data_IF_889604768852
#
_entry.id   IF_889604768852
#
_cell.length_a   1.000
_cell.length_b   1.000
_cell.length_c   1.000
_cell.angle_alpha   90.00
_cell.angle_beta   90.00
_cell.angle_gamma   90.00
#
_symmetry.space_group_name_H-M   'P 1'
#
loop_
_entity.id
_entity.type
_entity.pdbx_description
1 polymer ?
#
# COMPACT_ATOMS: atom_id res chain seq x y z
N UNK A 1 -54.98 -3.65 -45.11
CA UNK A 1 -54.26 -3.99 -43.99
C UNK A 1 -52.78 -3.59 -43.60
N UNK A 2 -52.72 -2.94 -42.32
CA UNK A 2 -51.59 -2.41 -41.70
C UNK A 2 -50.90 -3.32 -41.48
N UNK A 3 -49.48 -1.78 -41.74
CA UNK A 3 -47.82 -3.08 -41.43
C UNK A 3 -47.13 -1.19 -40.94
N UNK A 4 -47.45 -2.32 -39.38
CA UNK A 4 -46.39 -1.22 -38.27
C UNK A 4 -45.29 -2.26 -37.76
N UNK A 5 -44.27 -1.61 -38.53
CA UNK A 5 -42.63 -1.67 -38.08
C UNK A 5 -42.46 -1.22 -37.70
N UNK A 6 -41.25 -1.05 -36.01
CA UNK A 6 -41.32 -0.04 -35.32
C UNK A 6 -39.81 0.35 -35.42
N UNK A 7 -39.47 1.96 -35.14
CA UNK A 7 -38.55 2.43 -34.82
C UNK A 7 -37.92 1.86 -33.40
N UNK A 8 -36.71 1.37 -33.78
CA UNK A 8 -35.80 0.55 -32.52
C UNK A 8 -35.07 1.70 -32.06
N UNK A 9 -35.04 2.55 -31.30
CA UNK A 9 -34.02 3.79 -30.81
C UNK A 9 -33.20 2.62 -29.25
N UNK A 10 -32.02 2.65 -29.96
CA UNK A 10 -30.84 1.98 -29.10
C UNK A 10 -30.50 3.21 -28.35
N UNK A 11 -30.81 3.56 -26.93
CA UNK A 11 -30.03 3.80 -26.09
C UNK A 11 -28.91 3.74 -25.39
N UNK A 12 -27.87 3.36 -25.86
CA UNK A 12 -26.36 3.46 -24.89
C UNK A 12 -26.39 4.29 -24.18
N UNK A 13 -26.76 3.77 -22.89
CA UNK A 13 -26.51 3.67 -21.61
C UNK A 13 -24.76 3.70 -21.38
N UNK A 14 -23.95 4.83 -21.81
CA UNK A 14 -22.59 4.46 -21.11
C UNK A 14 -22.41 5.18 -19.93
N UNK A 15 -22.63 3.75 -19.17
CA UNK A 15 -21.99 4.29 -17.68
C UNK A 15 -20.59 4.01 -17.65
N UNK A 16 -20.60 5.44 -17.43
CA UNK A 16 -19.02 5.64 -16.40
C UNK A 16 -18.86 5.11 -15.69
N UNK A 17 -18.21 3.93 -15.81
CA UNK A 17 -16.96 3.49 -14.43
C UNK A 17 -16.19 3.96 -14.16
N UNK A 18 -16.23 5.51 -13.36
CA UNK A 18 -15.09 5.60 -12.93
C UNK A 18 -14.31 4.99 -12.13
N UNK A 19 -13.19 4.65 -11.79
CA UNK A 19 -12.53 3.85 -10.63
C UNK A 19 -13.25 4.38 -9.59
N UNK A 20 -13.75 3.58 -8.67
CA UNK A 20 -14.57 3.09 -6.89
C UNK A 20 -13.31 3.61 -6.67
N UNK A 21 -13.48 4.61 -5.56
CA UNK A 21 -12.29 4.85 -4.42
C UNK A 21 -12.59 3.69 -3.99
N UNK A 22 -11.43 2.59 -3.68
CA UNK A 22 -11.08 1.68 -2.54
C UNK A 22 -11.19 2.33 -1.36
N UNK A 23 -12.45 2.07 -0.28
CA UNK A 23 -12.00 2.45 0.86
C UNK A 23 -10.94 2.63 1.73
N UNK A 24 -10.34 3.05 2.33
CA UNK A 24 -9.16 2.74 3.43
C UNK A 24 -9.49 1.26 4.09
N UNK A 25 -7.94 0.28 4.77
CA UNK A 25 -8.89 -0.78 5.38
C UNK A 25 -9.42 -0.24 6.61
N UNK A 26 -10.50 -0.83 7.38
CA UNK A 26 -10.83 -0.21 9.12
C UNK A 26 -9.55 -1.29 10.12
N UNK A 27 -8.67 -0.62 10.03
CA UNK A 27 -7.82 -0.83 11.21
C UNK A 27 -7.71 -1.59 12.46
N UNK A 28 -9.14 -1.41 12.88
CA UNK A 28 -9.42 -1.76 13.80
C UNK A 28 -9.53 -2.92 14.07
N UNK A 29 -9.67 -4.27 13.07
CA UNK A 29 -9.97 -5.18 12.44
C UNK A 29 -8.91 -6.32 12.70
N UNK A 30 -8.77 -7.28 13.16
CA UNK A 30 -7.70 -8.76 12.65
C UNK A 30 -7.83 -9.46 11.59
N UNK A 31 -8.51 -9.09 10.45
CA UNK A 31 -8.77 -9.48 9.39
C UNK A 31 -7.57 -8.59 8.72
N UNK A 32 -7.28 -9.25 7.39
CA UNK A 32 -6.37 -8.82 6.23
C UNK A 32 -7.45 -8.63 5.29
N UNK A 33 -6.83 -7.35 4.82
CA UNK A 33 -8.27 -6.67 3.52
C UNK A 33 -7.45 -6.58 2.58
N UNK A 34 -7.28 -6.94 1.59
CA UNK A 34 -7.41 -7.33 -0.25
C UNK A 34 -7.60 -6.28 -1.22
N UNK A 35 -7.12 -5.94 -1.76
CA UNK A 35 -7.59 -5.02 -2.86
C UNK A 35 -8.80 -5.89 -3.84
N UNK A 36 -9.05 -5.43 -4.85
CA UNK A 36 -9.74 -6.22 -5.34
C UNK A 36 -9.22 -5.94 -7.07
N UNK A 37 -7.67 -5.37 -6.99
CA UNK A 37 -7.28 -5.36 -8.05
C UNK A 37 -6.30 -6.84 -8.47
N UNK A 38 -5.93 -7.35 -10.06
CA UNK A 38 -5.62 -8.16 -10.30
C UNK A 38 -3.84 -7.73 -10.53
N UNK A 39 -2.76 -8.92 -9.68
CA UNK A 39 -3.16 -9.13 -8.62
C UNK A 39 -3.83 -8.58 -7.52
N UNK A 40 -3.93 -9.43 -6.37
CA UNK A 40 -4.67 -8.32 -5.18
C UNK A 40 -3.11 -7.91 -4.23
N UNK A 41 -3.45 -6.93 -3.73
CA UNK A 41 -2.40 -6.00 -2.96
C UNK A 41 -2.90 -6.50 -1.36
N UNK A 42 -2.39 -6.31 -0.38
CA UNK A 42 -2.52 -6.39 0.90
C UNK A 42 -2.67 -5.01 1.67
N UNK A 43 -3.86 -4.62 1.70
CA UNK A 43 -4.26 -3.39 2.13
C UNK A 43 -4.19 -3.06 3.51
N UNK A 44 -4.14 -4.77 4.27
CA UNK A 44 -4.27 -4.02 5.87
C UNK A 44 -2.81 -3.65 6.37
N UNK A 45 -2.20 -4.84 5.38
CA UNK A 45 -0.14 -4.17 5.57
C UNK A 45 0.25 -2.82 5.45
N UNK A 46 -0.23 -2.53 4.18
CA UNK A 46 0.17 -1.04 3.63
C UNK A 46 -0.53 -0.40 4.20
N UNK A 47 -1.93 0.01 5.06
CA UNK A 47 -2.36 0.99 5.73
C UNK A 47 -2.72 1.22 7.34
N UNK A 48 -2.68 -0.06 7.52
CA UNK A 48 -3.09 -0.74 8.94
C UNK A 48 -1.47 -0.80 9.84
N UNK A 49 -0.29 -1.25 8.90
CA UNK A 49 0.48 -2.00 9.45
C UNK A 49 -0.07 -3.36 10.34
N UNK A 50 1.18 -4.18 10.62
CA UNK A 50 0.50 -5.81 11.57
C UNK A 50 1.75 -5.96 12.48
N UNK A 51 1.01 -6.47 13.28
CA UNK A 51 2.25 -6.95 14.70
C UNK A 51 2.67 -8.58 14.24
N UNK A 52 4.18 -8.36 14.05
CA UNK A 52 4.53 -9.75 13.64
C UNK A 52 3.79 -11.24 14.12
N UNK A 53 4.42 -12.24 14.00
CA UNK A 53 3.59 -13.52 14.49
C UNK A 53 4.27 -13.79 15.94
N UNK A 54 5.29 -12.91 16.67
CA UNK A 54 6.35 -13.17 17.33
C UNK A 54 5.95 -12.19 18.66
N UNK A 55 4.77 -11.26 18.50
CA UNK A 55 4.20 -10.52 18.73
C UNK A 55 5.28 -8.97 19.39
N UNK A 56 6.49 -9.35 18.45
CA UNK A 56 7.29 -8.83 19.04
C UNK A 56 7.91 -7.23 18.49
N UNK A 57 7.08 -7.06 17.33
CA UNK A 57 7.69 -5.59 16.25
C UNK A 57 6.09 -5.41 15.46
N UNK A 58 6.41 -4.12 15.41
CA UNK A 58 5.49 -3.50 13.95
C UNK A 58 5.82 -3.94 12.87
N UNK A 59 5.25 -4.09 11.53
CA UNK A 59 5.61 -4.69 10.17
C UNK A 59 4.48 -3.70 9.24
N UNK A 60 4.86 -3.47 7.99
CA UNK A 60 4.20 -2.30 7.39
C UNK A 60 3.78 -1.04 7.47
N UNK A 61 2.58 -0.53 7.05
CA UNK A 61 2.86 0.86 7.62
C UNK A 61 3.31 1.78 6.50
N UNK A 62 3.21 1.60 4.94
CA UNK A 62 3.58 2.45 4.31
C UNK A 62 2.86 3.79 3.12
N UNK A 63 1.67 3.51 3.86
CA UNK A 63 0.94 4.77 2.92
C UNK A 63 -0.39 5.07 4.65
N UNK A 64 -0.65 6.23 4.11
CA UNK A 64 -1.40 6.63 4.79
C UNK A 64 -2.84 6.34 4.28
N UNK A 65 -4.37 6.53 5.30
CA UNK A 65 -5.48 6.18 4.34
C UNK A 65 -6.34 7.04 4.40
N UNK A 66 -5.75 8.40 4.82
CA UNK A 66 -6.77 9.56 4.59
C UNK A 66 -6.89 10.39 6.08
N UNK A 67 -7.93 10.58 6.74
CA UNK A 67 -7.94 10.49 7.56
C UNK A 67 -8.05 9.19 8.56
N UNK A 68 -7.06 9.97 9.97
CA UNK A 68 -6.53 8.49 11.13
C UNK A 68 -8.07 7.28 11.26
N UNK A 69 -7.69 6.83 11.14
CA UNK A 69 -8.65 5.31 11.51
C UNK A 69 -8.39 4.77 13.02
N UNK A 70 -9.07 4.34 13.53
CA UNK A 70 -9.12 3.71 15.08
C UNK A 70 -8.13 2.77 14.80
N UNK A 71 -6.58 2.41 15.32
CA UNK A 71 -6.06 1.43 15.39
C UNK A 71 -4.93 1.87 14.67
N UNK A 72 -4.77 3.33 13.42
CA UNK A 72 -3.84 2.97 12.96
C UNK A 72 -2.39 3.44 13.46
N UNK A 73 -1.17 3.31 13.32
CA UNK A 73 -0.31 3.97 13.86
C UNK A 73 -0.04 5.01 13.63
N UNK A 74 0.96 5.84 15.02
CA UNK A 74 0.72 7.50 14.56
C UNK A 74 1.91 7.48 14.35
N UNK A 75 2.51 8.32 13.36
CA UNK A 75 3.43 8.80 12.98
C UNK A 75 4.11 9.48 14.65
N UNK A 76 5.23 9.54 14.54
CA UNK A 76 5.45 9.83 15.79
C UNK A 76 7.19 11.04 15.22
N UNK A 77 7.74 10.85 14.08
CA UNK A 77 8.69 11.69 13.90
C UNK A 77 8.52 11.31 12.19
N UNK A 78 8.57 12.32 11.73
CA UNK A 78 9.29 12.83 9.95
C UNK A 78 10.63 12.67 10.05
N UNK A 79 11.72 12.25 10.08
CA UNK A 79 13.17 12.10 9.93
C UNK A 79 13.71 12.60 8.48
N UNK A 80 12.81 12.40 7.89
CA UNK A 80 13.06 12.84 5.97
C UNK A 80 11.80 13.32 5.63
N UNK A 81 11.48 14.75 5.27
CA UNK A 81 10.42 15.34 4.50
C UNK A 81 9.91 14.55 3.41
N UNK A 82 8.89 14.86 2.83
CA UNK A 82 8.56 14.41 1.59
C UNK A 82 9.67 15.16 0.73
N UNK A 83 10.07 14.31 -0.38
CA UNK A 83 11.16 14.52 -1.23
C UNK A 83 9.93 15.26 -2.19
N UNK A 84 10.83 15.36 -3.48
CA UNK A 84 10.25 16.34 -4.61
C UNK A 84 8.45 15.44 -4.88
N UNK A 85 8.99 14.16 -5.07
CA UNK A 85 7.59 13.47 -5.37
C UNK A 85 6.72 13.09 -4.09
N UNK A 86 7.07 13.46 -3.34
CA UNK A 86 6.09 13.51 -1.68
C UNK A 86 6.42 12.23 -1.07
N UNK A 87 7.26 11.49 -1.36
CA UNK A 87 8.03 10.36 -0.60
C UNK A 87 8.50 10.93 0.79
N UNK A 88 8.19 9.94 1.61
CA UNK A 88 9.16 10.56 3.58
C UNK A 88 9.59 9.59 3.53
N UNK A 89 9.87 9.64 5.10
CA UNK A 89 10.79 8.78 6.10
C UNK A 89 9.90 9.01 7.07
N UNK A 90 9.81 8.37 7.95
CA UNK A 90 8.98 8.62 9.26
C UNK A 90 9.19 7.69 10.15
N UNK A 91 9.42 7.99 11.74
CA UNK A 91 9.08 6.63 12.91
C UNK A 91 7.33 6.19 12.82
N UNK A 92 7.12 5.34 13.26
CA UNK A 92 5.81 4.85 13.27
C UNK A 92 5.44 4.38 14.36
N UNK A 93 4.96 4.01 14.96
CA UNK A 93 4.40 3.22 16.24
C UNK A 93 3.01 3.27 16.44
N UNK A 94 2.35 1.91 16.73
CA UNK A 94 1.52 1.63 17.03
C UNK A 94 1.74 2.23 18.55
N UNK A 95 -0.12 2.11 18.89
CA UNK A 95 -0.41 3.18 20.31
C UNK A 95 -1.34 1.84 20.77
N UNK A 96 -2.04 2.60 22.23
CA UNK A 96 -2.70 1.58 23.07
C UNK A 96 -3.09 0.29 22.99
N UNK A 97 -3.87 -0.58 22.97
CA UNK A 97 -3.79 -1.72 22.84
C UNK A 97 -3.12 -2.66 22.03
N UNK A 98 -3.51 -2.17 20.92
CA UNK A 98 -1.93 -2.79 19.63
C UNK A 98 -0.67 -2.99 20.09
N UNK A 99 -0.20 -1.92 21.19
CA UNK A 99 1.23 -1.58 21.29
C UNK A 99 1.65 -2.65 22.16
N UNK A 100 0.33 -3.21 23.11
CA UNK A 100 0.46 -3.59 24.31
C UNK A 100 1.21 -5.03 24.26
N UNK A 101 2.42 -5.30 25.41
CA UNK A 101 3.36 -6.25 25.54
C UNK A 101 4.40 -6.75 23.96
N UNK A 102 4.28 -5.37 23.06
CA UNK A 102 5.39 -5.87 21.78
C UNK A 102 6.57 -4.76 22.77
N UNK A 103 7.94 -5.09 22.22
CA UNK A 103 8.91 -5.21 22.54
C UNK A 103 9.31 -3.73 21.76
N UNK A 104 9.36 -3.78 20.83
CA UNK A 104 9.20 -2.84 19.98
C UNK A 104 8.10 -2.18 18.76
N UNK A 105 7.56 -1.55 19.35
CA UNK A 105 5.93 -1.05 19.01
C UNK A 105 6.09 -0.01 17.55
N UNK A 106 7.75 0.46 17.23
CA UNK A 106 7.68 1.74 16.63
C UNK A 106 8.71 0.61 15.52
N UNK A 107 8.61 1.69 14.29
CA UNK A 107 9.51 0.83 13.06
C UNK A 107 9.96 2.20 12.33
N UNK A 108 11.17 2.19 11.68
CA UNK A 108 11.01 3.20 10.58
C UNK A 108 10.09 2.84 9.09
N UNK A 109 9.63 3.36 8.33
CA UNK A 109 8.73 3.41 7.20
C UNK A 109 9.28 4.52 6.19
N UNK A 110 9.34 3.87 5.01
CA UNK A 110 9.40 5.48 3.72
C UNK A 110 7.71 5.06 3.60
N UNK A 111 7.42 5.77 3.29
CA UNK A 111 5.29 6.53 2.83
C UNK A 111 5.31 6.84 1.53
N UNK A 112 4.36 6.24 0.95
CA UNK A 112 3.52 7.09 -0.29
C UNK A 112 3.25 8.43 0.16
N UNK A 113 3.66 9.17 -0.53
CA UNK A 113 2.38 10.46 -0.17
C UNK A 113 1.25 10.68 0.34
N UNK A 114 1.39 11.38 1.13
CA UNK A 114 0.22 11.48 2.27
C UNK A 114 -0.75 11.66 2.08
N UNK A 115 -1.32 12.65 0.85
CA UNK A 115 -2.69 13.16 -0.06
C UNK A 115 -3.47 11.84 -1.09
N UNK A 116 -2.54 10.78 -1.44
CA UNK A 116 -2.68 9.73 -1.75
C UNK A 116 -4.06 8.89 -1.50
N UNK A 117 -4.74 8.40 -2.07
CA UNK A 117 -6.23 7.55 -2.18
C UNK A 117 -5.24 6.05 -2.14
N UNK A 118 -5.68 5.24 -1.75
CA UNK A 118 -5.69 3.83 -1.81
C UNK A 118 -5.72 3.67 -3.46
N UNK A 119 -6.68 3.37 -4.29
CA UNK A 119 -6.58 3.34 -5.49
C UNK A 119 -5.20 4.09 -5.91
N UNK A 120 -4.87 5.05 -5.79
CA UNK A 120 -3.56 5.80 -6.13
C UNK A 120 -2.51 4.91 -5.57
N UNK A 121 -1.99 4.75 -4.80
CA UNK A 121 -0.71 3.92 -4.35
C UNK A 121 -1.51 2.63 -4.64
N UNK A 122 -2.39 1.79 -4.94
CA UNK A 122 -2.70 0.07 -5.25
C UNK A 122 -2.26 0.00 -6.97
N UNK A 123 -2.27 1.65 -7.91
CA UNK A 123 -1.88 1.58 -9.00
C UNK A 123 -0.61 1.77 -9.58
N UNK A 124 -0.06 2.41 -8.44
CA UNK A 124 1.78 2.95 -8.49
C UNK A 124 2.50 1.46 -8.60
N UNK A 125 2.13 0.84 -7.02
CA UNK A 125 2.55 -0.97 -6.69
C UNK A 125 2.28 -1.50 -8.45
N UNK A 126 1.15 -1.68 -8.68
CA UNK A 126 1.03 -2.72 -9.69
C UNK A 126 1.79 -2.01 -10.98
N UNK A 127 1.78 -0.67 -11.18
CA UNK A 127 2.77 -0.06 -11.99
C UNK A 127 4.37 -1.08 -12.09
N UNK A 128 4.90 -0.32 -11.02
CA UNK A 128 6.26 -1.11 -10.32
C UNK A 128 6.14 -2.85 -10.66
N UNK A 129 4.99 -3.44 -10.20
CA UNK A 129 5.08 -4.90 -10.38
C UNK A 129 5.13 -5.43 -11.92
N UNK A 130 4.25 -4.53 -12.76
CA UNK A 130 4.56 -5.05 -14.29
C UNK A 130 5.84 -4.94 -14.89
N UNK A 131 6.14 -3.52 -15.05
CA UNK A 131 7.25 -2.72 -16.00
C UNK A 131 8.89 -2.95 -14.89
N UNK A 132 8.97 -3.61 -13.57
CA UNK A 132 10.15 -3.72 -12.52
C UNK A 132 10.81 -5.15 -13.33
N UNK A 133 11.18 -5.19 -12.12
CA UNK A 133 12.16 -6.91 -11.53
C UNK A 133 11.92 -7.31 -10.67
N UNK A 134 11.17 -9.03 -11.01
CA UNK A 134 11.26 -9.60 -9.77
C UNK A 134 12.00 -10.59 -9.53
N UNK A 135 12.59 -10.74 -8.15
CA UNK A 135 13.73 -12.14 -8.39
C UNK A 135 12.88 -13.37 -7.51
N UNK A 136 14.09 -14.55 -7.63
CA UNK A 136 13.50 -15.72 -7.56
C UNK A 136 12.78 -16.18 -5.87
N UNK A 137 12.96 -14.94 -5.29
CA UNK A 137 12.42 -14.73 -4.01
C UNK A 137 10.59 -14.10 -4.35
N UNK A 138 10.68 -13.37 -4.51
CA UNK A 138 9.61 -12.58 -4.72
C UNK A 138 9.33 -11.23 -4.51
N UNK A 139 10.88 -10.79 -4.39
CA UNK A 139 11.20 -9.24 -4.10
C UNK A 139 11.08 -8.70 -5.88
N UNK A 140 10.27 -8.07 -5.76
CA UNK A 140 9.75 -6.68 -6.81
C UNK A 140 10.74 -5.54 -6.98
N UNK A 141 10.94 -4.71 -7.82
CA UNK A 141 11.46 -3.30 -7.71
C UNK A 141 10.70 -2.76 -9.38
N UNK A 142 10.49 -1.96 -9.27
CA UNK A 142 10.17 -0.83 -10.66
C UNK A 142 9.46 0.46 -10.27
N UNK A 143 9.48 1.21 -11.82
CA UNK A 143 8.96 2.36 -11.60
C UNK A 143 7.27 2.37 -11.04
N UNK A 144 6.76 3.66 -10.14
CA UNK A 144 5.69 3.94 -10.11
C UNK A 144 5.03 4.40 -10.72
N UNK A 145 5.54 4.75 -12.29
CA UNK A 145 4.56 6.01 -12.92
C UNK A 145 4.30 7.17 -12.30
N UNK A 146 5.19 7.46 -11.23
CA UNK A 146 4.83 9.10 -10.82
C UNK A 146 6.56 9.37 -9.81
N UNK A 147 7.05 9.40 -10.36
CA UNK A 147 8.69 9.76 -10.62
C UNK A 147 9.38 8.75 -9.48
N UNK A 148 9.26 8.35 -8.58
CA UNK A 148 9.89 7.31 -8.22
C UNK A 148 9.83 5.62 -7.98
N UNK A 149 10.83 5.11 -7.65
CA UNK A 149 10.60 3.84 -7.48
C UNK A 149 9.84 3.16 -6.16
N UNK A 150 9.33 1.40 -6.90
CA UNK A 150 8.40 1.04 -5.59
C UNK A 150 9.34 -0.17 -5.41
N UNK A 151 9.15 -0.79 -4.25
CA UNK A 151 10.01 -1.94 -4.08
C UNK A 151 9.10 -2.84 -3.11
N UNK A 152 8.89 -4.09 -3.19
CA UNK A 152 7.68 -4.77 -2.06
C UNK A 152 8.15 -6.51 -2.36
N UNK A 153 7.53 -7.26 -1.58
CA UNK A 153 7.14 -8.60 -1.97
C UNK A 153 5.72 -8.89 -2.15
N UNK A 154 6.10 -9.99 -3.36
CA UNK A 154 5.03 -11.04 -3.57
C UNK A 154 5.10 -11.99 -2.34
N UNK A 155 4.11 -12.75 -2.06
CA UNK A 155 3.31 -13.55 -1.39
C UNK A 155 3.62 -14.85 -1.87
N UNK A 156 4.57 -15.97 -1.46
CA UNK A 156 5.27 -16.89 -1.84
C UNK A 156 4.13 -17.71 -2.49
N UNK A 157 4.68 -18.13 -3.90
CA UNK A 157 3.40 -18.42 -4.79
C UNK A 157 2.95 -19.88 -4.12
N UNK A 158 3.22 -20.99 -3.45
CA UNK A 158 2.79 -22.14 -3.00
C UNK A 158 1.48 -21.44 -1.62
N UNK A 159 1.64 -20.31 -1.44
CA UNK A 159 0.96 -19.62 -0.24
C UNK A 159 -0.26 -18.54 -1.00
N UNK A 160 -0.46 -18.07 -2.36
CA UNK A 160 -1.04 -17.44 -2.86
C UNK A 160 -2.42 -17.71 -2.56
N UNK A 161 -2.60 -18.56 -3.34
CA UNK A 161 -4.40 -18.63 -3.32
C UNK A 161 -4.65 -19.34 -1.86
N UNK A 162 -4.33 -19.57 -0.77
CA UNK A 162 -4.73 -19.35 0.15
C UNK A 162 -5.06 -18.32 0.88
N UNK A 163 -3.91 -17.26 0.54
CA UNK A 163 -3.55 -16.01 1.56
C UNK A 163 -4.76 -15.03 0.79
N UNK A 164 -4.90 -14.72 -0.31
CA UNK A 164 -5.36 -13.95 -1.26
C UNK A 164 -6.56 -14.53 -2.39
N UNK A 165 -6.35 -15.94 -2.66
CA UNK A 165 -7.49 -16.51 -3.87
C UNK A 165 -6.99 -16.10 -5.01
N UNK A 166 -5.44 -15.54 -5.51
CA UNK A 166 -5.32 -15.42 -6.72
C UNK A 166 -3.69 -16.34 -7.09
N UNK A 167 -3.48 -16.32 -7.78
CA UNK A 167 -2.07 -17.07 -8.54
C UNK A 167 -0.94 -16.52 -7.74
N UNK A 168 -1.02 -14.69 -8.17
CA UNK A 168 -0.34 -14.31 -7.35
C UNK A 168 -0.66 -12.77 -6.76
N UNK A 169 -0.26 -12.34 -5.47
CA UNK A 169 -0.63 -11.20 -4.64
C UNK A 169 0.51 -10.53 -3.76
N UNK A 170 0.65 -8.90 -3.86
CA UNK A 170 1.12 -8.26 -3.39
C UNK A 170 1.29 -8.43 -1.78
N UNK A 171 2.07 -8.73 -1.15
CA UNK A 171 2.24 -8.84 0.60
C UNK A 171 2.44 -7.32 1.00
N UNK A 172 3.60 -6.89 0.40
CA UNK A 172 3.52 -5.20 0.82
C UNK A 172 4.39 -4.57 -0.38
N UNK A 173 4.52 -3.07 -0.21
CA UNK A 173 5.08 -2.81 -1.02
C UNK A 173 5.57 -1.10 -0.04
N UNK A 174 6.47 -0.53 -0.21
CA UNK A 174 6.93 0.56 -0.09
C UNK A 174 7.57 1.40 -1.35
N UNK A 175 7.61 2.81 -1.31
CA UNK A 175 8.27 4.06 -2.08
C UNK A 175 9.89 3.74 -1.45
N UNK A 176 10.42 3.71 -2.76
CA UNK A 176 12.07 4.03 -2.03
C UNK A 176 12.04 5.24 -2.09
N UNK A 177 12.73 5.78 -1.09
CA UNK A 177 13.01 7.10 -0.76
C UNK A 177 14.86 7.56 -1.33
N UNK A 178 14.87 8.69 -2.44
CA UNK A 178 16.36 9.13 -2.89
C UNK A 178 16.00 10.44 -2.43
N UNK A 179 17.32 10.73 -1.78
CA UNK A 179 17.67 12.10 -1.25
C UNK A 179 17.69 12.86 -2.54
N UNK A 180 17.06 14.27 -2.92
CA UNK A 180 17.31 15.28 -4.13
C UNK A 180 18.54 15.84 -3.79
N UNK A 181 18.63 16.25 -2.75
CA UNK A 181 20.20 17.01 -2.32
C UNK A 181 21.27 16.62 -2.17
N UNK A 182 21.56 15.36 -2.65
CA UNK A 182 22.99 14.46 -2.75
C UNK A 182 22.82 13.25 -4.13
N UNK A 183 21.51 12.85 -4.82
CA UNK A 183 21.59 11.52 -5.21
C UNK A 183 21.88 10.34 -4.42
N UNK A 184 22.57 10.52 -3.10
CA UNK A 184 22.91 9.27 -2.29
C UNK A 184 21.99 8.93 -1.28
N UNK A 185 22.03 7.37 -1.66
CA UNK A 185 21.22 6.84 -0.45
C UNK A 185 21.25 6.97 0.71
N UNK A 186 20.29 8.34 2.00
CA UNK A 186 20.67 8.35 2.83
C UNK A 186 21.00 7.43 4.27
N UNK A 187 21.89 7.08 4.79
CA UNK A 187 22.27 6.44 5.64
C UNK A 187 20.72 5.94 6.65
N UNK A 188 20.36 4.51 6.74
CA UNK A 188 19.55 3.95 7.38
C UNK A 188 19.26 4.22 9.17
N UNK A 189 20.01 5.21 8.92
CA UNK A 189 19.93 5.75 10.78
C UNK A 189 18.47 6.37 10.89
N UNK A 190 17.88 5.50 11.21
CA UNK A 190 15.96 5.12 11.93
C UNK A 190 16.30 5.85 13.15
N UNK A 191 15.68 6.77 13.30
CA UNK A 191 15.82 7.71 14.85
C UNK A 191 14.76 6.85 15.99
N UNK A 192 15.36 5.77 15.95
CA UNK A 192 13.90 5.01 17.06
C UNK A 192 14.15 5.60 18.39
N UNK A 193 12.72 6.01 18.69
CA UNK A 193 12.84 5.78 19.75
C UNK A 193 13.56 5.56 20.65
N UNK A 194 14.57 5.49 22.02
CA UNK A 194 14.82 4.58 22.99
C UNK A 194 14.23 3.91 24.02
#
# INVERSE_FOLDING_TARGET
MRRAAALLLLWLALAATGPATAAAPDCSRAATVWSASDPPVDLTHLFCGEVDRHRSALEGYHALAGERSAGEPEIRQRYAGPNADGVSRAVVCLTGARAAGLRRPCKCSSLFPADWSVGRVVAAILAALRDGSTDGRGFFRGASGAGFTVEGWLVPARRARAACGAARCVATAWPAFEDDASGEALPWSCPLPR
#
